data_IF_347734662886
#
_entry.id   IF_347734662886
#
_cell.length_a   1.000
_cell.length_b   1.000
_cell.length_c   1.000
_cell.angle_alpha   90.00
_cell.angle_beta   90.00
_cell.angle_gamma   90.00
#
_symmetry.space_group_name_H-M   'P 1'
#
loop_
_entity.id
_entity.type
_entity.pdbx_description
1 polymer ?
#
# COMPACT_ATOMS: atom_id res chain seq x y z
N UNK A 1 0.32 -32.01 -0.61
CA UNK A 1 1.75 -31.82 -0.67
C UNK A 1 1.52 -30.72 -1.34
N UNK A 2 1.93 -29.54 -0.62
CA UNK A 2 2.14 -28.26 -1.36
C UNK A 2 3.66 -28.68 -2.28
N UNK A 3 2.99 -27.35 -3.61
CA UNK A 3 3.79 -27.53 -4.44
C UNK A 3 5.07 -26.35 -3.93
N UNK A 4 6.77 -27.27 -4.09
CA UNK A 4 7.60 -26.22 -3.80
C UNK A 4 7.55 -25.82 -5.56
N UNK A 5 6.74 -24.41 -5.29
CA UNK A 5 7.27 -23.33 -7.16
C UNK A 5 8.40 -22.98 -6.33
N UNK A 6 9.68 -23.50 -7.47
CA UNK A 6 11.09 -22.89 -7.42
C UNK A 6 10.89 -21.23 -7.96
N UNK A 7 11.03 -20.47 -7.00
CA UNK A 7 10.90 -19.15 -6.80
C UNK A 7 10.91 -18.02 -5.62
N UNK A 8 11.28 -17.00 -5.74
CA UNK A 8 11.39 -16.25 -4.52
C UNK A 8 9.36 -15.31 -4.62
N UNK A 9 8.36 -16.31 -3.78
CA UNK A 9 7.08 -15.99 -3.85
C UNK A 9 7.21 -14.42 -3.23
N UNK A 10 6.66 -13.58 -3.94
CA UNK A 10 5.65 -12.54 -3.46
C UNK A 10 4.17 -12.51 -2.68
N UNK A 11 4.09 -11.84 -1.66
CA UNK A 11 2.91 -11.91 -1.18
C UNK A 11 2.17 -10.09 -0.86
N UNK A 12 1.46 -9.69 -1.60
CA UNK A 12 0.89 -8.54 -0.92
C UNK A 12 -0.12 -8.45 -0.14
N UNK A 13 -0.27 -7.41 0.58
CA UNK A 13 -1.22 -7.05 1.52
C UNK A 13 -1.85 -6.03 0.99
N UNK A 14 -3.17 -5.59 0.77
CA UNK A 14 -3.87 -4.59 0.44
C UNK A 14 -4.97 -4.40 1.32
N UNK A 15 -5.74 -2.67 1.46
CA UNK A 15 -6.69 -2.92 2.00
C UNK A 15 -7.55 -2.01 1.00
N UNK A 16 -8.97 -2.44 1.32
CA UNK A 16 -9.94 -1.94 0.61
C UNK A 16 -10.75 -0.87 1.00
N UNK A 17 -11.13 -0.02 0.26
CA UNK A 17 -11.64 1.12 0.92
C UNK A 17 -13.43 1.44 1.05
N UNK A 18 -13.73 1.08 1.98
CA UNK A 18 -15.32 0.90 2.10
C UNK A 18 -16.23 2.03 1.70
N UNK A 19 -15.46 3.28 1.39
CA UNK A 19 -16.45 4.60 1.06
C UNK A 19 -16.34 3.91 -0.82
N UNK A 20 -14.98 4.14 -1.58
CA UNK A 20 -15.03 4.44 -3.00
C UNK A 20 -14.84 3.10 -2.99
N UNK A 21 -14.56 1.66 -2.41
CA UNK A 21 -14.29 0.31 -3.04
C UNK A 21 -12.84 0.32 -3.94
N UNK A 22 -12.03 1.31 -3.53
CA UNK A 22 -10.58 1.28 -4.09
C UNK A 22 -9.98 0.32 -3.42
N UNK A 23 -9.08 -0.24 -4.08
CA UNK A 23 -7.47 -1.00 -3.29
C UNK A 23 -6.07 -0.35 -3.37
N UNK A 24 -5.29 -0.68 -2.14
CA UNK A 24 -4.52 0.19 -1.56
C UNK A 24 -3.39 -0.77 -0.98
N UNK A 25 -2.42 -0.50 -1.30
CA UNK A 25 -1.09 -1.32 -1.36
C UNK A 25 -0.79 -0.96 0.26
N UNK A 26 -1.14 -1.86 1.24
CA UNK A 26 -0.50 -1.81 2.51
C UNK A 26 1.23 -1.93 2.76
N UNK A 27 1.19 -3.43 2.21
CA UNK A 27 2.79 -3.88 2.30
C UNK A 27 2.88 -4.91 1.37
N UNK A 28 4.09 -5.04 0.72
CA UNK A 28 4.49 -6.41 0.25
C UNK A 28 5.73 -7.48 1.25
N UNK A 29 5.63 -8.81 0.81
CA UNK A 29 6.49 -9.61 1.19
C UNK A 29 6.94 -10.68 0.42
N UNK A 30 8.35 -11.40 0.40
CA UNK A 30 8.84 -12.31 -0.40
C UNK A 30 9.43 -13.41 0.49
N UNK A 31 9.00 -14.27 0.13
CA UNK A 31 9.84 -15.53 0.44
C UNK A 31 10.18 -16.35 -0.06
N UNK A 32 10.64 -17.73 0.37
CA UNK A 32 11.58 -18.76 -0.54
C UNK A 32 10.53 -19.64 -0.70
N UNK A 33 9.07 -19.95 0.01
CA UNK A 33 7.73 -20.54 0.19
C UNK A 33 6.85 -19.71 0.66
N UNK A 34 5.54 -19.90 0.24
CA UNK A 34 4.12 -18.91 0.51
C UNK A 34 4.11 -18.64 1.85
N UNK A 35 4.04 -19.87 2.57
CA UNK A 35 4.26 -19.52 4.49
C UNK A 35 5.27 -18.82 4.89
N UNK A 36 6.56 -18.67 4.26
CA UNK A 36 7.79 -17.34 5.08
C UNK A 36 6.98 -16.14 4.56
N UNK A 37 6.88 -15.92 3.40
CA UNK A 37 6.25 -14.56 2.99
C UNK A 37 5.19 -14.06 3.79
N UNK A 38 3.88 -14.89 4.42
CA UNK A 38 3.31 -14.80 5.26
C UNK A 38 3.26 -13.85 6.24
N UNK A 39 4.67 -14.73 7.04
CA UNK A 39 4.92 -15.13 8.49
C UNK A 39 5.20 -13.41 8.44
N UNK A 40 6.53 -13.21 7.65
CA UNK A 40 7.04 -11.95 7.31
C UNK A 40 6.35 -10.97 7.10
N UNK A 41 5.22 -10.97 6.39
CA UNK A 41 4.00 -9.94 6.81
C UNK A 41 3.91 -9.82 7.55
N UNK A 42 3.19 -10.85 8.62
CA UNK A 42 2.34 -11.35 10.10
C UNK A 42 3.55 -10.19 11.14
N UNK A 43 4.85 -10.20 10.81
CA UNK A 43 5.58 -9.83 11.69
C UNK A 43 6.41 -8.26 11.53
N UNK A 44 5.92 -7.97 9.88
CA UNK A 44 5.87 -6.65 9.73
C UNK A 44 4.37 -5.88 10.13
N UNK A 45 3.38 -6.52 10.12
CA UNK A 45 2.38 -5.75 11.21
C UNK A 45 2.54 -5.75 12.26
N UNK A 46 3.12 -6.54 12.76
CA UNK A 46 3.24 -6.61 14.47
C UNK A 46 3.81 -5.44 14.55
N UNK A 47 5.17 -5.59 14.22
CA UNK A 47 6.39 -4.81 15.10
C UNK A 47 6.23 -3.14 14.22
N UNK A 48 5.86 -2.70 12.85
CA UNK A 48 6.56 -1.65 11.89
C UNK A 48 5.33 -1.07 12.36
N UNK A 49 3.97 -1.23 12.16
CA UNK A 49 3.12 -0.80 11.80
C UNK A 49 2.53 1.04 12.35
N UNK A 50 3.50 1.10 13.74
CA UNK A 50 3.65 1.93 14.80
C UNK A 50 4.77 3.12 14.29
N UNK A 51 5.70 2.58 13.37
CA UNK A 51 6.96 3.11 13.19
C UNK A 51 6.74 4.24 12.10
N UNK A 52 6.32 4.07 10.99
CA UNK A 52 6.28 5.00 9.83
C UNK A 52 5.49 6.36 9.99
N UNK A 53 6.21 6.99 8.98
CA UNK A 53 5.28 8.23 8.84
C UNK A 53 4.22 8.07 8.53
N UNK A 54 3.40 9.19 8.91
CA UNK A 54 1.95 9.25 7.78
C UNK A 54 2.00 10.39 6.47
N UNK A 55 1.26 9.77 5.58
CA UNK A 55 1.56 10.73 4.21
C UNK A 55 -0.23 10.65 4.11
N UNK A 56 -0.58 12.33 3.78
CA UNK A 56 -2.04 12.77 3.02
C UNK A 56 -1.61 12.60 2.01
N UNK A 57 -2.60 12.21 0.70
CA UNK A 57 -2.63 11.90 -0.42
C UNK A 57 -4.03 12.76 -0.78
N UNK A 58 -3.82 13.62 -1.51
CA UNK A 58 -5.25 13.98 -1.80
C UNK A 58 -4.92 14.25 -3.61
N UNK A 59 -6.15 13.56 -4.31
CA UNK A 59 -6.46 12.37 -5.61
C UNK A 59 -7.61 12.75 -5.87
N UNK A 60 -7.98 12.78 -7.33
CA UNK A 60 -9.16 12.44 -8.05
C UNK A 60 -8.70 11.44 -8.83
N UNK A 61 -10.18 10.51 -9.31
CA UNK A 61 -10.18 9.94 -10.97
C UNK A 61 -10.51 10.68 -12.14
N UNK A 62 -10.11 10.36 -12.75
CA UNK A 62 -10.31 11.19 -14.36
C UNK A 62 -11.80 11.45 -14.72
N UNK A 63 -12.56 10.28 -14.26
CA UNK A 63 -14.29 10.32 -14.50
C UNK A 63 -14.96 10.79 -13.11
N UNK A 64 -14.36 11.18 -12.06
CA UNK A 64 -15.19 11.44 -10.72
C UNK A 64 -14.66 13.06 -10.63
N UNK A 65 -15.94 13.76 -10.19
CA UNK A 65 -15.73 15.15 -9.78
C UNK A 65 -15.51 15.28 -8.04
N UNK A 66 -15.24 14.17 -7.30
CA UNK A 66 -14.87 14.30 -5.60
C UNK A 66 -13.11 14.23 -5.78
N UNK A 67 -12.75 15.35 -4.75
CA UNK A 67 -11.54 15.57 -4.40
C UNK A 67 -11.81 14.04 -2.75
N UNK A 68 -10.95 12.99 -3.22
CA UNK A 68 -10.20 12.13 -2.68
C UNK A 68 -9.37 12.19 -1.41
N UNK A 69 -9.16 11.88 -0.24
CA UNK A 69 -8.44 11.85 0.63
C UNK A 69 -7.98 10.88 1.25
N UNK A 70 -6.62 10.28 0.97
CA UNK A 70 -6.25 8.95 1.50
C UNK A 70 -5.08 9.11 2.38
N UNK A 71 -4.92 8.59 3.43
CA UNK A 71 -3.90 8.24 4.22
C UNK A 71 -3.16 7.01 4.29
N UNK A 72 -1.62 6.87 4.08
CA UNK A 72 -0.78 5.93 3.84
C UNK A 72 0.29 5.96 5.04
N UNK A 73 1.02 5.02 5.81
CA UNK A 73 2.03 4.93 6.49
C UNK A 73 3.07 4.45 5.22
N UNK A 74 4.31 4.67 5.27
CA UNK A 74 5.43 5.03 4.38
C UNK A 74 6.38 5.84 5.10
N UNK A 75 8.08 4.91 4.86
CA UNK A 75 9.28 5.26 5.00
C UNK A 75 9.35 6.81 4.71
N UNK A 76 8.92 7.26 2.91
CA UNK A 76 8.97 8.76 2.55
C UNK A 76 7.67 8.63 1.71
N UNK A 77 8.00 9.68 0.62
CA UNK A 77 6.64 9.97 0.00
C UNK A 77 7.01 8.70 -1.69
N UNK A 78 7.64 8.69 -1.97
CA UNK A 78 7.51 8.12 -3.05
C UNK A 78 7.06 6.38 -2.48
N UNK A 79 7.76 5.77 -1.71
CA UNK A 79 6.91 4.53 -0.83
C UNK A 79 5.64 5.08 -0.88
N UNK A 80 4.97 6.01 -0.39
CA UNK A 80 3.25 6.32 0.15
C UNK A 80 2.90 6.46 -1.57
N UNK A 81 3.69 6.83 -3.11
CA UNK A 81 2.64 6.75 -4.39
C UNK A 81 2.41 5.67 -4.77
N UNK A 82 4.04 4.75 -4.07
CA UNK A 82 3.63 3.22 -5.00
C UNK A 82 2.69 2.49 -4.12
N UNK A 83 2.55 2.44 -3.08
CA UNK A 83 1.38 2.37 -2.17
C UNK A 83 0.13 2.51 -2.75
N UNK A 84 -0.11 3.85 -3.45
CA UNK A 84 -1.49 4.61 -3.81
C UNK A 84 -1.88 4.07 -5.84
N UNK A 85 -0.44 3.85 -5.97
CA UNK A 85 -0.58 3.39 -7.58
C UNK A 85 -0.54 1.89 -7.55
N UNK A 86 -1.02 1.05 -6.81
CA UNK A 86 -0.56 -0.06 -6.68
C UNK A 86 -2.13 -0.88 -7.17
N UNK A 87 -2.14 -1.54 -8.37
CA UNK A 87 -2.38 -2.67 -9.36
C UNK A 87 -3.38 -1.66 -9.75
N UNK A 88 -3.24 0.04 -10.14
CA UNK A 88 -4.00 1.28 -11.00
C UNK A 88 -3.22 1.86 -12.16
N UNK A 89 -3.57 2.26 -13.37
CA UNK A 89 -3.35 3.06 -14.55
C UNK A 89 -2.33 4.40 -13.73
N UNK A 90 -1.18 4.71 -14.18
CA UNK A 90 -1.10 5.87 -13.49
C UNK A 90 -2.20 7.19 -14.07
N UNK A 91 -2.38 7.18 -15.61
CA UNK A 91 -3.09 7.62 -16.13
C UNK A 91 -4.64 8.12 -15.78
N UNK A 92 -4.90 7.12 -14.94
CA UNK A 92 -6.32 6.93 -14.26
C UNK A 92 -6.99 7.97 -12.90
N UNK A 93 -5.54 8.62 -12.63
CA UNK A 93 -6.10 9.63 -11.62
C UNK A 93 -5.00 10.80 -11.50
N UNK A 94 -5.71 11.74 -11.58
CA UNK A 94 -4.70 12.88 -10.77
C UNK A 94 -4.46 13.45 -9.47
N UNK A 95 -2.90 13.36 -9.01
CA UNK A 95 -2.44 13.63 -7.17
C UNK A 95 -2.67 15.30 -7.42
N UNK A 96 -3.04 15.85 -6.05
CA UNK A 96 -2.71 17.13 -6.37
C UNK A 96 -1.87 17.42 -5.15
N UNK A 97 -2.05 16.91 -4.07
CA UNK A 97 -1.12 17.29 -3.08
C UNK A 97 -0.26 15.68 -2.04
N UNK A 98 0.82 15.92 -2.04
CA UNK A 98 1.08 15.12 -0.64
C UNK A 98 1.85 15.47 0.27
N UNK A 99 1.61 15.43 1.59
CA UNK A 99 2.15 16.03 2.54
C UNK A 99 1.68 14.90 3.60
N UNK A 100 3.34 15.18 3.97
CA UNK A 100 4.11 14.58 5.45
C UNK A 100 3.31 15.02 6.66
N UNK A 101 2.40 13.94 7.23
CA UNK A 101 2.20 14.67 8.56
C UNK A 101 2.59 14.88 9.64
N UNK A 102 2.59 16.04 10.73
CA UNK A 102 3.26 16.21 12.01
C UNK A 102 3.64 14.65 13.12
N UNK A 103 4.78 14.33 13.40
CA UNK A 103 4.39 13.69 14.04
C UNK A 103 4.45 13.77 15.62
N UNK A 104 3.80 13.33 16.18
CA UNK A 104 3.22 14.20 17.49
C UNK A 104 3.55 13.36 18.76
#
# INVERSE_FOLDING_TARGET
>A
MEEKLEGIIEVALATTSAHHGQKFLFHKCRGAYRQQALESLLDYIREHKAKECVFTIQWRAINDDELHTSYFCAPNIQAALDKFFFGRDLHSITVFSVSLNPIS
#
